data_IF_097094526399
#
_entry.id   IF_097094526399
#
_cell.length_a   1.000
_cell.length_b   1.000
_cell.length_c   1.000
_cell.angle_alpha   90.00
_cell.angle_beta   90.00
_cell.angle_gamma   90.00
#
_symmetry.space_group_name_H-M   'P 1'
#
loop_
_entity.id
_entity.type
_entity.pdbx_description
1 polymer ?
#
# COMPACT_ATOMS: atom_id res chain seq x y z
N UNK A 1 12.58 -48.31 4.24
CA UNK A 1 12.41 -47.46 5.18
C UNK A 1 12.23 -45.72 3.97
N UNK A 2 10.80 -45.33 3.48
CA UNK A 2 10.25 -44.82 2.72
C UNK A 2 10.38 -43.21 3.82
N UNK A 3 10.70 -42.55 3.01
CA UNK A 3 10.65 -41.04 3.14
C UNK A 3 9.21 -40.68 3.23
N UNK A 4 8.04 -40.48 4.27
CA UNK A 4 7.24 -39.70 3.76
C UNK A 4 7.49 -38.38 4.08
N UNK A 5 7.06 -37.95 2.84
CA UNK A 5 7.31 -36.16 2.08
C UNK A 5 6.35 -35.72 2.91
N UNK A 6 6.22 -34.90 4.15
CA UNK A 6 5.38 -34.55 4.32
C UNK A 6 4.53 -33.49 3.36
N UNK A 7 3.06 -33.23 3.00
CA UNK A 7 2.94 -32.33 2.52
C UNK A 7 2.87 -31.06 1.98
N UNK A 8 2.99 -30.56 3.69
CA UNK A 8 3.04 -29.22 4.07
C UNK A 8 4.39 -29.13 3.82
N UNK A 9 5.43 -29.83 4.05
CA UNK A 9 6.52 -29.23 3.82
C UNK A 9 7.12 -29.12 2.38
N UNK A 10 6.69 -29.52 1.58
CA UNK A 10 6.75 -29.57 -0.04
C UNK A 10 5.84 -28.20 -0.12
N UNK A 11 4.70 -27.99 -0.10
CA UNK A 11 3.73 -26.73 -0.28
C UNK A 11 4.64 -25.65 0.16
N UNK A 12 5.38 -25.71 1.33
CA UNK A 12 6.39 -24.61 1.39
C UNK A 12 7.24 -24.28 0.62
N UNK A 13 8.10 -25.75 0.60
CA UNK A 13 8.99 -25.33 -0.13
C UNK A 13 9.21 -24.80 -1.86
N UNK A 14 7.91 -25.46 -2.51
CA UNK A 14 7.56 -24.93 -3.75
C UNK A 14 6.96 -23.08 -3.65
N UNK A 15 6.52 -22.81 -2.57
CA UNK A 15 6.40 -21.39 -2.47
C UNK A 15 7.01 -20.35 -2.05
N UNK A 16 8.46 -20.41 -1.55
CA UNK A 16 9.26 -19.89 -1.25
C UNK A 16 10.14 -19.30 -2.34
N UNK A 17 10.29 -19.97 -3.65
CA UNK A 17 10.71 -18.99 -4.63
C UNK A 17 9.63 -18.30 -5.27
N UNK A 18 8.55 -18.35 -5.11
CA UNK A 18 7.30 -17.55 -5.46
C UNK A 18 6.82 -16.18 -4.31
N UNK A 19 7.54 -16.00 -3.49
CA UNK A 19 7.15 -15.47 -2.33
C UNK A 19 7.19 -14.10 -3.17
N UNK A 20 8.52 -13.56 -3.65
CA UNK A 20 8.48 -12.04 -4.02
C UNK A 20 7.13 -11.66 -5.04
N UNK A 21 7.41 -13.05 -5.81
CA UNK A 21 6.33 -12.17 -7.20
C UNK A 21 4.54 -12.39 -6.38
N UNK A 22 4.44 -13.75 -5.69
CA UNK A 22 3.02 -13.41 -5.29
C UNK A 22 2.92 -11.92 -4.23
N UNK A 23 3.85 -11.54 -3.39
CA UNK A 23 3.74 -10.30 -2.66
C UNK A 23 3.54 -9.13 -3.87
N UNK A 24 4.24 -9.50 -5.01
CA UNK A 24 3.88 -8.25 -6.07
C UNK A 24 2.74 -8.04 -6.44
N UNK A 25 1.98 -9.59 -7.01
CA UNK A 25 0.76 -9.56 -7.41
C UNK A 25 -0.10 -9.19 -6.63
N UNK A 26 -0.58 -9.66 -5.49
CA UNK A 26 -0.95 -9.15 -4.00
C UNK A 26 -1.22 -7.57 -4.55
N UNK A 27 0.11 -6.56 -4.40
CA UNK A 27 -0.31 -5.44 -4.22
C UNK A 27 -0.45 -4.91 -5.46
N UNK A 28 -0.16 -5.17 -6.19
CA UNK A 28 -0.89 -4.66 -7.94
C UNK A 28 -2.36 -5.00 -7.53
N UNK A 29 -2.78 -5.97 -7.11
CA UNK A 29 -4.17 -6.38 -7.25
C UNK A 29 -5.42 -5.42 -6.57
N UNK A 30 -4.04 -5.26 -5.12
CA UNK A 30 -4.86 -4.22 -4.46
C UNK A 30 -5.15 -3.15 -4.50
N UNK A 31 -4.04 -2.68 -5.26
CA UNK A 31 -3.98 -1.41 -6.05
C UNK A 31 -5.22 -1.43 -7.46
N UNK A 32 -5.43 -2.02 -8.09
CA UNK A 32 -6.42 -1.82 -9.12
C UNK A 32 -7.28 -2.14 -8.58
N UNK A 33 -7.79 -2.85 -7.67
CA UNK A 33 -9.31 -2.74 -7.00
C UNK A 33 -9.73 -1.50 -6.94
N UNK A 34 -8.59 -1.22 -5.52
CA UNK A 34 -8.86 0.27 -4.94
C UNK A 34 -9.06 1.33 -5.98
N UNK A 35 -7.77 1.57 -6.64
CA UNK A 35 -8.03 2.50 -7.73
C UNK A 35 -9.50 2.38 -9.00
N UNK A 36 -9.53 1.43 -9.23
CA UNK A 36 -10.91 0.96 -9.92
C UNK A 36 -12.18 1.65 -9.16
N UNK A 37 -12.11 0.96 -7.84
CA UNK A 37 -13.40 0.91 -7.14
C UNK A 37 -13.79 2.72 -6.78
N UNK A 38 -12.79 3.39 -6.54
CA UNK A 38 -12.43 4.85 -6.30
C UNK A 38 -12.37 6.10 -7.16
N UNK A 39 -12.35 5.72 -8.66
CA UNK A 39 -12.68 6.42 -9.40
C UNK A 39 -14.01 6.23 -9.98
N UNK A 40 -14.80 4.94 -9.98
CA UNK A 40 -16.00 5.22 -10.51
C UNK A 40 -17.07 5.60 -9.81
N UNK A 41 -16.69 5.29 -8.54
CA UNK A 41 -17.60 6.15 -7.65
C UNK A 41 -17.11 7.41 -7.10
N UNK A 42 -15.97 7.78 -7.42
CA UNK A 42 -15.75 9.23 -7.63
C UNK A 42 -16.68 10.29 -8.66
N UNK A 43 -16.57 9.28 -9.94
CA UNK A 43 -17.47 9.66 -11.23
C UNK A 43 -18.70 9.59 -11.13
N UNK A 44 -19.27 8.79 -9.96
CA UNK A 44 -20.54 8.45 -10.53
C UNK A 44 -21.20 9.84 -9.30
N UNK A 45 -20.35 9.90 -7.88
CA UNK A 45 -20.85 10.60 -6.96
C UNK A 45 -20.67 12.44 -7.64
N UNK A 46 -19.95 12.88 -8.41
CA UNK A 46 -19.67 13.93 -9.23
C UNK A 46 -20.59 14.24 -9.75
N UNK A 47 -20.80 13.67 -10.73
CA UNK A 47 -22.06 13.38 -11.51
C UNK A 47 -23.61 13.44 -10.96
N UNK A 48 -23.65 12.83 -9.79
CA UNK A 48 -25.19 13.12 -9.27
C UNK A 48 -25.09 14.30 -8.54
N UNK A 49 -24.09 14.81 -8.14
CA UNK A 49 -24.26 16.42 -7.97
C UNK A 49 -23.81 17.33 -8.49
N UNK A 50 -24.07 16.74 -9.79
CA UNK A 50 -24.08 17.94 -10.86
C UNK A 50 -22.77 18.80 -11.25
N UNK A 51 -21.97 18.15 -10.52
CA UNK A 51 -20.46 18.71 -10.93
C UNK A 51 -19.63 18.50 -12.00
N UNK A 52 -19.13 19.29 -12.85
CA UNK A 52 -18.17 19.00 -13.80
C UNK A 52 -17.21 18.65 -13.67
N UNK A 53 -16.94 17.06 -14.65
CA UNK A 53 -15.60 16.43 -14.15
C UNK A 53 -15.94 15.55 -15.63
N UNK A 54 -14.73 15.23 -16.19
CA UNK A 54 -14.34 14.43 -16.91
C UNK A 54 -14.28 12.88 -16.92
N UNK A 55 -14.32 11.95 -17.63
CA UNK A 55 -14.11 10.97 -17.46
C UNK A 55 -12.84 10.27 -16.79
N UNK A 56 -12.12 10.58 -17.60
CA UNK A 56 -10.25 10.45 -17.36
C UNK A 56 -9.80 10.75 -15.84
N UNK A 57 -10.58 11.81 -15.52
CA UNK A 57 -9.44 12.54 -14.47
C UNK A 57 -9.88 11.69 -12.63
N UNK A 58 -10.95 11.05 -12.48
CA UNK A 58 -10.88 10.25 -11.17
C UNK A 58 -9.97 9.15 -11.57
N UNK A 59 -9.84 8.54 -12.78
CA UNK A 59 -8.42 7.61 -13.03
C UNK A 59 -7.43 8.44 -13.09
N UNK A 60 -7.00 9.31 -13.20
CA UNK A 60 -5.63 9.89 -13.15
C UNK A 60 -5.56 10.24 -11.43
N UNK A 61 -6.14 10.58 -10.62
CA UNK A 61 -6.40 10.59 -9.08
C UNK A 61 -5.87 9.27 -8.69
N UNK A 62 -6.66 8.24 -8.99
CA UNK A 62 -6.32 6.97 -8.31
C UNK A 62 -5.00 6.56 -8.94
N UNK A 63 -5.15 6.26 -10.13
CA UNK A 63 -3.62 5.89 -10.66
C UNK A 63 -2.37 6.81 -10.16
N UNK A 64 -2.42 7.79 -10.02
CA UNK A 64 -1.20 8.43 -9.79
C UNK A 64 -0.71 8.23 -8.16
N UNK A 65 -1.67 8.18 -7.30
CA UNK A 65 -2.10 8.03 -5.88
C UNK A 65 -1.42 6.36 -5.75
N UNK A 66 -1.98 5.59 -6.43
CA UNK A 66 -2.05 4.04 -6.74
C UNK A 66 -0.31 3.92 -6.74
N UNK A 67 -0.01 4.21 -7.99
CA UNK A 67 1.50 3.86 -8.44
C UNK A 67 2.70 4.52 -7.37
N UNK A 68 2.36 5.69 -6.56
CA UNK A 68 3.04 6.13 -5.83
C UNK A 68 3.30 5.18 -4.84
N UNK A 69 2.00 4.70 -4.33
CA UNK A 69 1.91 3.35 -2.81
C UNK A 69 2.63 2.37 -3.50
N UNK A 70 2.46 1.80 -4.45
CA UNK A 70 2.63 0.29 -4.98
C UNK A 70 4.29 0.63 -5.65
N UNK A 71 4.99 1.65 -6.03
CA UNK A 71 6.16 1.24 -7.05
C UNK A 71 7.38 1.95 -5.23
N UNK A 72 6.98 3.13 -4.62
CA UNK A 72 7.78 3.61 -4.13
C UNK A 72 7.49 3.40 -2.87
N UNK A 73 6.23 3.58 -2.05
CA UNK A 73 6.25 3.43 -0.73
C UNK A 73 5.78 1.91 0.04
N UNK A 74 5.18 1.19 -0.70
CA UNK A 74 5.15 -0.13 -0.08
C UNK A 74 6.74 -0.90 0.27
N UNK A 75 7.75 -0.82 -0.76
CA UNK A 75 9.05 -1.27 -0.74
C UNK A 75 10.11 -0.27 0.61
N UNK A 76 9.44 0.62 0.74
CA UNK A 76 10.27 1.56 1.85
C UNK A 76 9.54 1.28 2.59
N UNK A 77 8.27 1.10 3.30
CA UNK A 77 7.40 0.77 4.37
C UNK A 77 8.43 -0.65 5.14
N UNK A 78 8.01 -1.59 3.64
CA UNK A 78 8.36 -2.73 3.82
C UNK A 78 9.87 -3.46 4.33
N UNK A 79 10.82 -2.46 3.84
CA UNK A 79 12.23 -2.37 4.59
C UNK A 79 12.04 -1.61 5.59
N UNK A 80 11.74 -0.70 5.99
CA UNK A 80 11.34 0.68 7.74
C UNK A 80 10.69 -0.82 8.43
N UNK A 81 9.56 -1.92 8.34
CA UNK A 81 9.29 -2.57 9.37
C UNK A 81 10.32 -4.05 9.22
N UNK A 82 10.93 -4.18 8.69
CA UNK A 82 12.31 -4.92 8.57
C UNK A 82 13.02 -4.63 9.73
N UNK A 83 13.53 -3.52 9.63
CA UNK A 83 14.74 -2.57 10.13
C UNK A 83 13.68 -2.30 11.59
N UNK A 84 12.72 -2.21 11.97
CA UNK A 84 11.67 -1.74 13.06
C UNK A 84 10.74 -2.55 13.77
N UNK A 85 10.76 -4.10 13.96
CA UNK A 85 9.86 -5.00 13.92
C UNK A 85 8.95 -4.29 15.12
N UNK A 86 7.67 -4.11 15.21
CA UNK A 86 7.19 -4.20 16.23
C UNK A 86 6.26 -5.72 16.78
N UNK A 87 7.27 -5.79 18.25
CA UNK A 87 7.09 -6.38 18.80
C UNK A 87 6.26 -6.18 20.15
N UNK A 88 5.06 -7.10 20.80
CA UNK A 88 3.72 -7.10 21.79
C UNK A 88 4.63 -6.02 22.80
N UNK A 89 5.41 -6.78 23.54
CA UNK A 89 6.23 -5.85 24.07
C UNK A 89 7.07 -4.44 24.07
N UNK A 90 6.89 -4.19 23.33
CA UNK A 90 8.30 -2.96 22.94
C UNK A 90 7.26 -2.15 22.01
N UNK A 91 6.18 -2.32 21.43
CA UNK A 91 5.43 -1.15 20.31
C UNK A 91 5.04 0.07 21.18
N UNK A 92 4.87 0.19 22.34
CA UNK A 92 4.69 2.02 22.44
C UNK A 92 6.23 2.75 22.64
N UNK A 93 7.24 1.98 22.26
CA UNK A 93 8.84 2.85 22.33
C UNK A 93 9.12 3.27 20.89
N UNK A 94 8.72 1.94 19.98
CA UNK A 94 8.45 2.17 18.15
C UNK A 94 7.35 3.01 17.70
N UNK A 95 5.94 3.22 18.50
CA UNK A 95 5.02 4.15 17.78
C UNK A 95 5.46 5.01 17.34
N UNK A 96 6.26 6.36 18.03
CA UNK A 96 6.98 7.35 17.95
C UNK A 96 7.04 7.47 16.50
N UNK A 97 8.25 6.80 16.39
CA UNK A 97 8.99 6.26 14.96
C UNK A 97 7.96 6.11 13.99
N UNK A 98 6.99 5.30 14.26
CA UNK A 98 6.30 4.60 12.85
C UNK A 98 4.90 5.87 12.95
N UNK A 99 4.98 7.22 13.82
CA UNK A 99 4.15 7.88 13.43
C UNK A 99 5.04 8.90 12.89
N UNK A 100 6.38 9.55 12.95
CA UNK A 100 7.12 10.02 12.18
C UNK A 100 7.21 9.77 11.02
N UNK A 101 7.58 8.68 10.82
CA UNK A 101 7.67 8.01 9.48
C UNK A 101 6.38 8.19 8.39
N UNK A 102 5.45 7.55 9.01
CA UNK A 102 3.92 8.20 8.15
C UNK A 102 3.77 9.41 7.63
N UNK A 103 4.26 10.69 8.82
CA UNK A 103 4.08 11.56 8.38
C UNK A 103 5.17 12.03 6.82
N UNK A 104 6.41 11.57 6.87
CA UNK A 104 7.47 11.71 6.31
C UNK A 104 6.69 10.71 4.57
N UNK A 105 6.31 9.61 4.54
CA UNK A 105 5.34 8.76 3.85
C UNK A 105 4.54 9.44 3.11
N UNK A 106 3.73 10.22 3.94
CA UNK A 106 2.66 10.76 3.58
C UNK A 106 3.03 12.40 2.54
N UNK A 107 3.97 13.06 2.78
CA UNK A 107 4.44 14.24 2.37
C UNK A 107 5.38 14.01 1.34
N UNK A 108 6.14 12.82 0.59
CA UNK A 108 6.73 12.01 -0.54
C UNK A 108 5.42 11.75 -1.13
N UNK A 109 4.37 11.04 -0.59
CA UNK A 109 3.11 10.36 -1.36
C UNK A 109 2.45 11.82 -2.21
N UNK A 110 1.72 12.95 -1.19
CA UNK A 110 1.61 14.05 -1.57
C UNK A 110 2.15 14.50 -2.89
N UNK A 111 3.36 14.59 -2.32
CA UNK A 111 4.34 15.60 -3.21
C UNK A 111 4.61 14.94 -4.78
N UNK A 112 5.15 13.53 -4.71
CA UNK A 112 4.65 12.52 -5.90
C UNK A 112 3.50 13.24 -6.82
N UNK A 113 2.43 12.42 -5.94
CA UNK A 113 1.32 12.75 -6.73
C UNK A 113 0.91 13.44 -7.15
N UNK A 114 0.94 14.65 -6.84
CA UNK A 114 0.61 16.27 -6.79
C UNK A 114 1.44 16.25 -8.57
N UNK A 115 2.92 16.11 -8.26
CA UNK A 115 3.68 16.27 -9.70
C UNK A 115 3.40 15.02 -10.92
N UNK A 116 2.53 14.14 -10.88
CA UNK A 116 2.48 13.07 -11.78
C UNK A 116 0.95 13.47 -11.96
N UNK A 117 0.18 14.46 -11.12
CA UNK A 117 -1.23 14.39 -11.84
C UNK A 117 -0.84 16.54 -12.47
N UNK A 118 -0.01 17.19 -12.12
CA UNK A 118 0.50 18.25 -13.04
C UNK A 118 0.47 17.76 -14.32
N UNK A 119 1.48 16.58 -14.57
CA UNK A 119 2.15 16.43 -15.61
C UNK A 119 1.28 15.93 -17.05
N UNK A 120 0.23 14.82 -16.05
CA UNK A 120 -0.79 13.96 -16.91
C UNK A 120 -1.84 14.73 -17.25
N UNK A 121 -2.36 15.86 -16.61
CA UNK A 121 -2.95 17.24 -17.07
C UNK A 121 -2.03 18.24 -18.08
N UNK A 122 -1.17 18.47 -18.03
CA UNK A 122 -0.23 19.05 -18.88
C UNK A 122 -0.55 17.97 -20.03
N UNK A 123 -0.40 17.17 -20.10
CA UNK A 123 -0.18 16.60 -21.49
C UNK A 123 -1.40 16.49 -22.10
N UNK A 124 -2.38 16.48 -21.13
CA UNK A 124 -3.80 16.34 -21.81
C UNK A 124 -4.38 17.85 -22.08
N UNK A 125 -3.27 18.48 -21.94
CA UNK A 125 -3.93 20.51 -22.37
C UNK A 125 -4.57 20.96 -21.09
N UNK A 126 -4.85 20.36 -20.07
CA UNK A 126 -5.29 20.98 -19.12
C UNK A 126 -4.56 21.30 -18.19
N UNK A 127 -5.20 21.84 -17.12
CA UNK A 127 -4.69 22.75 -15.49
C UNK A 127 -4.94 21.67 -14.54
N UNK A 128 -4.26 21.47 -14.09
CA UNK A 128 -4.76 20.84 -12.16
C UNK A 128 -4.34 21.46 -11.25
N UNK A 129 -5.47 21.47 -10.06
CA UNK A 129 -5.71 22.77 -9.29
C UNK A 129 -5.24 21.51 -7.95
N UNK A 130 -4.35 21.88 -6.87
CA UNK A 130 -4.57 21.01 -5.78
C UNK A 130 -5.17 21.70 -4.80
N UNK A 131 -6.11 22.50 -4.67
CA UNK A 131 -6.59 23.35 -3.95
C UNK A 131 -5.84 24.31 -2.89
N UNK A 132 -6.23 24.69 -1.92
CA UNK A 132 -5.70 24.94 -0.35
C UNK A 132 -4.76 23.85 0.00
N UNK A 133 -3.67 24.57 0.16
CA UNK A 133 -2.35 23.39 -0.03
C UNK A 133 -2.66 23.06 1.53
N UNK A 134 -2.74 23.58 2.83
CA UNK A 134 -2.80 23.54 4.06
C UNK A 134 -3.91 22.51 4.48
N UNK A 135 -4.84 23.07 3.68
CA UNK A 135 -6.16 22.27 4.11
C UNK A 135 -6.10 20.44 3.30
N UNK A 136 -5.71 20.56 2.24
CA UNK A 136 -5.47 19.25 1.04
C UNK A 136 -4.50 18.52 2.02
N UNK A 137 -2.84 18.79 2.51
CA UNK A 137 -2.07 18.01 2.84
C UNK A 137 -2.84 17.36 4.84
N UNK A 138 -3.38 17.99 4.89
CA UNK A 138 -3.98 17.43 6.22
C UNK A 138 -5.42 16.35 5.70
N UNK A 139 -5.81 16.61 4.56
CA UNK A 139 -6.80 16.10 3.91
C UNK A 139 -6.80 14.58 3.32
N UNK A 140 -4.81 14.90 2.85
CA UNK A 140 -4.08 13.83 2.25
C UNK A 140 -3.51 12.58 3.23
N UNK A 141 -2.71 13.10 4.53
CA UNK A 141 -2.54 13.14 5.56
C UNK A 141 -3.42 11.96 6.48
N UNK A 142 -4.99 12.61 6.80
CA UNK A 142 -5.62 11.33 7.46
C UNK A 142 -5.92 9.83 6.47
N UNK A 143 -6.09 9.78 5.77
CA UNK A 143 -5.96 9.13 4.46
C UNK A 143 -4.77 8.17 4.12
N UNK A 144 -3.66 8.70 4.24
CA UNK A 144 -2.34 8.20 4.07
C UNK A 144 -2.18 7.81 5.57
N UNK A 145 -2.05 7.96 6.37
CA UNK A 145 -1.67 7.35 7.82
C UNK A 145 -2.70 6.08 8.17
N UNK A 146 -3.83 6.16 7.16
CA UNK A 146 -4.96 5.00 7.49
C UNK A 146 -4.57 4.11 6.55
N UNK A 147 -3.88 4.04 5.61
CA UNK A 147 -3.35 3.54 4.43
C UNK A 147 -1.95 2.75 4.88
N UNK A 148 -1.29 3.43 5.25
CA UNK A 148 0.03 3.06 6.07
C UNK A 148 0.01 2.05 7.23
N UNK A 149 -1.08 2.05 7.87
CA UNK A 149 -1.21 1.43 9.28
C UNK A 149 -1.68 0.59 8.33
N UNK A 150 -2.61 0.12 7.39
CA UNK A 150 -3.07 -1.37 7.28
C UNK A 150 -2.03 -1.80 6.40
N UNK A 151 -1.02 -1.29 5.54
CA UNK A 151 0.36 -1.81 4.95
C UNK A 151 0.76 -2.61 6.07
N UNK A 152 1.42 -1.85 7.17
CA UNK A 152 2.44 -2.20 8.23
C UNK A 152 1.38 -3.61 8.43
N UNK A 153 0.10 -3.18 9.26
CA UNK A 153 -0.48 -4.68 9.48
C UNK A 153 -0.05 -5.96 8.74
N UNK A 154 -0.78 -5.25 7.15
CA UNK A 154 -0.66 -7.09 6.80
C UNK A 154 1.01 -7.37 6.61
N UNK A 155 1.70 -6.26 6.36
CA UNK A 155 2.98 -7.01 6.38
C UNK A 155 3.36 -7.65 7.62
N UNK A 156 3.14 -7.36 8.79
CA UNK A 156 3.31 -7.98 10.13
C UNK A 156 2.72 -8.91 10.07
N UNK A 157 1.26 -9.03 9.78
CA UNK A 157 0.18 -10.38 9.81
C UNK A 157 0.80 -10.94 8.71
N UNK A 158 1.26 -11.12 7.86
CA UNK A 158 2.10 -11.80 6.90
C UNK A 158 3.32 -13.29 7.26
N UNK A 159 4.04 -11.44 8.18
CA UNK A 159 5.30 -12.32 8.78
C UNK A 159 5.24 -13.38 9.50
N UNK A 160 4.01 -13.06 10.56
CA UNK A 160 3.73 -13.59 11.71
C UNK A 160 3.35 -14.64 11.33
N UNK A 161 2.77 -14.71 10.31
CA UNK A 161 1.45 -15.88 9.79
C UNK A 161 2.78 -17.51 8.96
N UNK A 162 3.71 -16.70 8.41
CA UNK A 162 5.05 -17.21 8.15
C UNK A 162 5.70 -18.29 8.77
N UNK A 163 6.13 -17.05 10.45
CA UNK A 163 6.79 -17.89 11.13
C UNK A 163 5.95 -18.60 12.27
N UNK A 164 4.73 -19.00 11.93
CA UNK A 164 3.76 -19.59 12.52
C UNK A 164 4.16 -21.04 11.95
N UNK A 165 3.68 -20.54 10.52
CA UNK A 165 3.75 -22.30 9.57
C UNK A 165 5.38 -23.10 9.46
N UNK A 166 6.64 -21.76 9.35
CA UNK A 166 7.76 -22.71 9.45
C UNK A 166 8.12 -23.06 11.10
N UNK A 167 7.27 -22.67 12.12
CA UNK A 167 7.51 -23.13 13.27
C UNK A 167 6.51 -24.53 13.36
N UNK A 168 5.86 -24.63 12.91
CA UNK A 168 4.82 -25.97 12.83
C UNK A 168 5.65 -27.12 12.05
N UNK A 169 6.19 -26.65 10.88
CA UNK A 169 6.67 -27.44 9.95
C UNK A 169 8.08 -27.68 10.45
N UNK A 170 8.80 -27.34 11.36
CA UNK A 170 10.00 -27.71 12.03
C UNK A 170 9.48 -28.56 13.11
N UNK A 171 8.17 -28.45 13.89
CA UNK A 171 7.90 -29.65 15.34
C UNK A 171 7.56 -31.09 14.46
N UNK A 172 6.99 -31.12 13.37
CA UNK A 172 6.80 -32.15 12.43
C UNK A 172 8.44 -33.04 11.73
N UNK A 173 9.23 -32.18 11.89
CA UNK A 173 10.17 -33.22 11.35
C UNK A 173 11.20 -33.51 11.89
#
# INVERSE_FOLDING_TARGET
MGMSTDPARTTLERFLPWQRSAGMFFWLTVMVVNASGNAVTELMDRRRAGLPIQSWEPWVWELSSGLVWLLMLVPVIGWFTRKLPLHLDTWWRRLPWYLLVSVAVSVVHVLTMVGLRMLAYRLLGEHYDFGAWPQELVYEYLKDVRTFAIIVACMHGYRFLLRRLQGEVRLLA
#
